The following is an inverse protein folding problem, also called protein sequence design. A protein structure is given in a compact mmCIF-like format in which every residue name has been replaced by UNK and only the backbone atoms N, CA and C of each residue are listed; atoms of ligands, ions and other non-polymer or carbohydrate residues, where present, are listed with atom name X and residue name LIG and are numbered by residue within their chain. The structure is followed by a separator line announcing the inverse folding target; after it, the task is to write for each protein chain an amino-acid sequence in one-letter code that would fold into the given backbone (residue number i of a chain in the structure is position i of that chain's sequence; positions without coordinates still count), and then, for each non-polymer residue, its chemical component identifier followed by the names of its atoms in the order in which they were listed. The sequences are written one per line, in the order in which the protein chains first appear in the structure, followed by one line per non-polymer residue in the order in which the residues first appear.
data_IF_860248082017
#
_entry.id   IF_860248082017
#
_cell.length_a   1.000
_cell.length_b   1.000
_cell.length_c   1.000
_cell.angle_alpha   90.00
_cell.angle_beta   90.00
_cell.angle_gamma   90.00
#
_symmetry.space_group_name_H-M   'P 1'
#
loop_
_entity.id
_entity.type
_entity.pdbx_description
1 polymer ?
#
# COMPACT_ATOMS: atom_id res chain seq x y z
N UNK A 1 -26.24 3.46 3.21
CA UNK A 1 -25.32 3.17 2.29
C UNK A 1 -24.04 3.14 2.57
N UNK A 2 -23.37 2.12 3.27
CA UNK A 2 -21.63 2.46 3.50
C UNK A 2 -20.84 1.84 2.29
N UNK A 3 -20.02 2.91 2.02
CA UNK A 3 -19.16 3.09 0.36
C UNK A 3 -18.72 1.55 0.73
N UNK A 4 -18.73 0.90 -1.00
CA UNK A 4 -17.78 -0.22 -0.28
C UNK A 4 -16.52 -0.66 -0.21
N UNK A 5 -15.76 0.03 -0.67
CA UNK A 5 -14.44 0.04 0.31
C UNK A 5 -14.60 0.53 1.85
N UNK A 6 -15.46 0.83 2.76
CA UNK A 6 -15.57 1.14 3.92
C UNK A 6 -15.90 0.05 4.40
N UNK A 7 -17.15 -1.19 3.85
CA UNK A 7 -17.49 -2.75 4.44
C UNK A 7 -16.79 -3.63 4.34
N UNK A 8 -15.71 -3.14 3.35
CA UNK A 8 -14.63 -4.46 2.82
C UNK A 8 -13.75 -3.93 4.11
N UNK A 9 -13.70 -3.11 4.77
CA UNK A 9 -12.77 -3.13 6.02
C UNK A 9 -11.46 -2.38 5.64
N UNK A 10 -11.40 -1.61 4.59
CA UNK A 10 -10.27 -0.76 3.87
C UNK A 10 -10.42 0.58 3.97
N UNK A 11 -9.33 0.95 4.72
CA UNK A 11 -9.04 2.75 5.26
C UNK A 11 -8.93 3.59 3.81
N UNK A 12 -9.45 4.79 4.25
CA UNK A 12 -9.86 5.31 2.58
C UNK A 12 -8.12 5.76 1.92
N UNK A 13 -7.00 5.78 2.63
CA UNK A 13 -5.72 5.82 2.03
C UNK A 13 -5.63 4.82 1.79
N UNK A 14 -5.73 3.23 1.92
CA UNK A 14 -5.74 2.37 1.12
C UNK A 14 -5.92 2.01 -0.03
N UNK A 15 -7.63 2.44 0.28
CA UNK A 15 -8.72 2.55 -1.26
C UNK A 15 -7.85 3.33 -2.54
N UNK A 16 -7.71 5.17 -1.51
CA UNK A 16 -7.09 5.68 -2.78
C UNK A 16 -5.46 4.92 -3.58
N UNK A 17 -4.74 4.35 -2.85
CA UNK A 17 -3.50 3.85 -2.84
C UNK A 17 -3.92 2.77 -4.49
N UNK A 18 -4.66 2.36 -4.12
CA UNK A 18 -5.31 0.89 -4.94
C UNK A 18 -5.72 1.33 -6.31
N UNK A 19 -6.95 2.64 -6.53
CA UNK A 19 -7.66 3.80 -7.18
C UNK A 19 -6.11 4.19 -8.20
N UNK A 20 -5.20 4.67 -6.84
CA UNK A 20 -4.19 5.20 -8.35
C UNK A 20 -3.28 4.49 -8.73
N UNK A 21 -3.21 2.99 -8.29
CA UNK A 21 -2.62 2.16 -9.32
C UNK A 21 -3.27 1.77 -10.35
N UNK A 22 -4.68 1.63 -10.27
CA UNK A 22 -5.72 0.99 -11.47
C UNK A 22 -5.49 2.35 -12.50
N UNK A 23 -5.66 3.65 -12.07
CA UNK A 23 -5.01 4.60 -13.20
C UNK A 23 -3.96 4.47 -14.09
N UNK A 24 -2.80 4.91 -13.32
CA UNK A 24 -1.27 4.47 -13.36
C UNK A 24 -1.04 3.65 -15.12
N UNK A 25 -1.92 2.30 -14.47
CA UNK A 25 -1.71 0.69 -15.37
C UNK A 25 -2.40 1.68 -16.78
N UNK A 26 -3.41 2.22 -16.73
CA UNK A 26 -4.67 2.54 -17.36
C UNK A 26 -4.23 3.59 -18.61
N UNK A 27 -2.86 4.23 -17.98
CA UNK A 27 -1.74 5.25 -19.21
C UNK A 27 -0.98 4.69 -20.18
N UNK A 28 -1.67 5.30 -21.21
CA UNK A 28 -0.42 5.30 -22.59
C UNK A 28 1.24 5.19 -22.35
N UNK A 29 1.89 4.07 -22.76
CA UNK A 29 3.52 4.26 -22.59
C UNK A 29 4.20 5.33 -21.80
N UNK A 30 4.09 6.44 -22.88
CA UNK A 30 4.89 7.36 -22.58
C UNK A 30 4.81 8.50 -20.44
N UNK A 31 3.46 8.93 -20.65
CA UNK A 31 3.14 8.73 -19.24
C UNK A 31 2.71 8.01 -18.61
N UNK A 32 2.76 6.77 -18.71
CA UNK A 32 2.85 5.36 -17.88
C UNK A 32 4.00 5.28 -17.14
N UNK A 33 5.26 5.80 -17.72
CA UNK A 33 6.62 5.21 -17.53
C UNK A 33 6.71 6.24 -15.92
N UNK A 34 6.73 7.82 -16.39
CA UNK A 34 6.96 9.29 -15.33
C UNK A 34 5.61 8.52 -14.24
N UNK A 35 4.40 7.87 -14.40
CA UNK A 35 3.30 7.82 -13.15
C UNK A 35 3.67 6.70 -12.53
N UNK A 36 4.05 5.35 -13.20
CA UNK A 36 4.69 4.33 -12.02
C UNK A 36 5.57 4.56 -11.09
N UNK A 37 6.41 5.53 -11.52
CA UNK A 37 7.51 5.58 -10.70
C UNK A 37 7.26 6.54 -9.19
N UNK A 38 5.94 7.20 -9.39
CA UNK A 38 5.14 7.36 -8.00
C UNK A 38 4.36 6.23 -7.28
N UNK A 39 4.29 5.16 -7.51
CA UNK A 39 4.17 4.06 -6.94
C UNK A 39 4.99 2.76 -6.22
N UNK A 40 6.08 3.28 -6.33
CA UNK A 40 7.41 2.76 -5.99
C UNK A 40 7.46 3.46 -4.34
N UNK A 41 7.49 2.44 -3.46
CA UNK A 41 8.33 2.85 -2.27
C UNK A 41 8.85 1.97 -1.23
N UNK A 42 10.36 2.43 -1.02
CA UNK A 42 11.16 1.33 -0.52
C UNK A 42 11.61 1.16 1.42
N UNK A 43 9.97 1.95 1.91
CA UNK A 43 10.31 2.27 3.06
C UNK A 43 10.29 1.06 4.05
N UNK A 44 11.59 1.12 5.04
CA UNK A 44 12.04 0.13 6.27
C UNK A 44 11.07 0.73 7.54
N UNK A 45 10.77 0.27 8.53
CA UNK A 45 10.51 0.39 9.76
C UNK A 45 10.54 -0.90 10.24
N UNK A 46 10.77 -0.24 12.09
CA UNK A 46 11.40 -1.38 13.10
C UNK A 46 9.97 -0.61 13.95
N UNK A 47 9.83 -1.78 14.36
CA UNK A 47 8.53 -1.37 15.46
C UNK A 47 9.17 -1.25 16.34
N UNK A 48 8.94 0.02 17.67
CA UNK A 48 9.84 -0.22 18.92
C UNK A 48 8.79 -0.46 19.80
N UNK A 49 8.95 -1.21 20.95
CA UNK A 49 8.29 -1.85 22.01
C UNK A 49 8.65 -1.65 23.03
N UNK A 50 8.37 -1.63 24.50
CA UNK A 50 8.87 -1.37 25.65
C UNK A 50 10.48 -1.07 25.61
N UNK A 51 10.90 0.01 24.93
CA UNK A 51 12.30 0.91 24.48
C UNK A 51 13.07 -0.07 23.78
N UNK A 52 12.64 -1.38 22.80
CA UNK A 52 13.58 -2.65 22.73
C UNK A 52 12.62 -2.09 20.68
N UNK A 53 13.92 -2.07 20.23
CA UNK A 53 13.88 -1.68 18.68
C UNK A 53 13.18 -3.03 18.29
N UNK A 54 12.57 -3.37 17.59
CA UNK A 54 11.77 -5.24 17.05
C UNK A 54 12.64 -4.56 15.64
N UNK A 55 12.13 -6.10 14.65
CA UNK A 55 12.98 -6.79 13.61
C UNK A 55 12.95 -5.17 13.00
N UNK A 56 13.44 -5.05 11.74
CA UNK A 56 13.28 -3.76 10.49
C UNK A 56 12.66 -4.34 9.18
N UNK A 57 11.44 -4.51 9.23
CA UNK A 57 10.50 -4.60 8.16
C UNK A 57 10.77 -3.71 6.82
N UNK A 58 10.61 -4.30 5.68
CA UNK A 58 10.08 -3.15 4.56
C UNK A 58 8.87 -3.37 4.38
N UNK A 59 8.39 -1.86 4.27
CA UNK A 59 6.49 -1.69 4.00
C UNK A 59 5.92 -2.56 3.00
N UNK A 60 6.97 -2.97 2.27
CA UNK A 60 6.31 -3.80 1.11
C UNK A 60 5.79 -5.00 1.31
N UNK A 61 6.87 -5.84 2.15
CA UNK A 61 6.16 -7.23 2.59
C UNK A 61 5.50 -6.70 3.82
N UNK A 62 5.60 -6.39 4.57
CA UNK A 62 4.07 -5.90 5.57
C UNK A 62 3.01 -6.39 4.80
N UNK A 63 3.35 -5.06 3.89
CA UNK A 63 1.52 -4.86 3.06
C UNK A 63 1.63 -6.18 2.60
N UNK A 64 1.99 -7.22 2.31
CA UNK A 64 1.74 -8.55 1.64
C UNK A 64 1.54 -9.57 2.34
N UNK A 65 1.93 -9.72 3.59
CA UNK A 65 1.61 -10.25 4.60
C UNK A 65 0.51 -10.04 5.53
N UNK A 66 0.00 -8.16 5.81
CA UNK A 66 -1.32 -8.03 5.74
C UNK A 66 -2.54 -8.55 4.95
N UNK A 67 -2.33 -8.60 3.09
CA UNK A 67 -3.23 -8.79 2.75
C UNK A 67 -3.04 -10.81 2.49
N UNK A 68 -2.47 -11.63 3.04
CA UNK A 68 -2.53 -13.18 2.77
C UNK A 68 -3.31 -13.24 4.32
N UNK A 69 -2.78 -13.03 5.51
CA UNK A 69 -3.86 -12.81 6.66
C UNK A 69 -4.90 -12.62 6.67
N UNK A 70 -5.32 -11.60 5.54
CA UNK A 70 -7.02 -11.34 5.84
C UNK A 70 -8.12 -12.27 4.69
N UNK A 71 -7.09 -13.27 4.25
CA UNK A 71 -8.19 -14.37 3.52
C UNK A 71 -8.45 -14.97 4.42
#
# INVERSE_FOLDING_TARGET
MAAAWKAAGLTYNRYLAVAARAVRRSLKDGPRLAAERRGQSELRFAKWENGKQGEVKTMAETNQQAQAESK
#
